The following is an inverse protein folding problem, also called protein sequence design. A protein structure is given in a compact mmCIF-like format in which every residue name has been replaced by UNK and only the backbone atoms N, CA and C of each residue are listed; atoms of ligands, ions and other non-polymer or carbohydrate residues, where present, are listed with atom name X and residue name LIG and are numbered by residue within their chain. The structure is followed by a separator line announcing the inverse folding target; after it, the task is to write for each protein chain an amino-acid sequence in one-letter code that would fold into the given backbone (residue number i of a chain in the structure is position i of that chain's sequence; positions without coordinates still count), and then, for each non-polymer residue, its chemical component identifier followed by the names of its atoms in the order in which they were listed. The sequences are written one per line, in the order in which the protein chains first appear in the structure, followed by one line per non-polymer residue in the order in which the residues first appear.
data_IF_645638227781
#
_entry.id   IF_645638227781
#
_cell.length_a   1.000
_cell.length_b   1.000
_cell.length_c   1.000
_cell.angle_alpha   90.00
_cell.angle_beta   90.00
_cell.angle_gamma   90.00
#
_symmetry.space_group_name_H-M   'P 1'
#
loop_
_entity.id
_entity.type
_entity.pdbx_description
1 polymer ?
#
# COMPACT_ATOMS: atom_id res chain seq x y z
N UNK A 1 19.43 -5.80 21.11
CA UNK A 1 18.78 -5.27 20.63
C UNK A 1 19.01 -3.76 20.06
N UNK A 2 19.11 -3.98 18.63
CA UNK A 2 18.97 -2.07 18.36
C UNK A 2 18.16 -1.60 17.75
N UNK A 3 17.91 -0.68 18.62
CA UNK A 3 16.87 0.47 17.84
C UNK A 3 17.04 0.76 16.37
N UNK A 4 16.01 0.29 15.64
CA UNK A 4 15.68 0.93 14.12
C UNK A 4 15.04 2.37 14.10
N UNK A 5 16.31 3.32 14.06
CA UNK A 5 15.88 4.59 14.10
C UNK A 5 15.67 4.97 12.46
N UNK A 6 14.27 5.45 12.15
CA UNK A 6 14.07 6.52 11.13
C UNK A 6 15.32 7.23 10.48
N UNK A 7 15.44 7.46 8.96
CA UNK A 7 16.42 8.07 8.78
C UNK A 7 15.51 9.77 8.61
N UNK A 8 15.67 10.18 9.31
CA UNK A 8 15.02 11.57 9.12
C UNK A 8 15.09 12.29 7.83
N UNK A 9 16.27 11.86 6.97
CA UNK A 9 16.55 12.71 5.58
C UNK A 9 15.34 11.90 4.45
N UNK A 10 14.44 11.27 5.03
CA UNK A 10 13.39 10.49 4.28
C UNK A 10 12.31 11.10 4.83
N UNK A 11 11.88 11.88 6.12
CA UNK A 11 10.78 12.41 6.93
C UNK A 11 9.58 13.14 5.29
N UNK A 12 9.11 13.94 5.54
CA UNK A 12 8.35 14.20 4.50
C UNK A 12 9.02 16.07 4.28
N UNK A 13 9.36 16.09 3.07
CA UNK A 13 10.44 17.40 2.90
C UNK A 13 11.49 17.49 3.45
N UNK A 14 12.52 16.12 3.54
CA UNK A 14 13.40 15.64 3.94
C UNK A 14 14.27 15.99 2.49
N UNK A 15 15.80 15.53 2.20
CA UNK A 15 16.54 16.03 1.31
C UNK A 15 16.58 14.98 0.72
N UNK A 16 16.25 13.57 0.94
CA UNK A 16 16.27 12.64 0.21
C UNK A 16 14.35 11.93 0.42
N UNK A 17 13.58 13.19 0.83
CA UNK A 17 12.64 12.32 0.58
C UNK A 17 11.88 12.44 -0.40
N UNK A 18 10.26 11.49 -1.12
CA UNK A 18 10.07 11.92 -2.04
C UNK A 18 9.33 13.35 -2.13
N UNK A 19 8.88 14.22 -3.02
CA UNK A 19 7.75 14.87 -3.22
C UNK A 19 6.89 14.58 -4.22
N UNK A 20 5.31 14.29 -3.90
CA UNK A 20 4.43 13.71 -4.94
C UNK A 20 4.17 15.19 -5.89
N UNK A 21 3.74 14.96 -7.00
CA UNK A 21 3.21 16.11 -7.79
C UNK A 21 2.19 15.29 -8.42
N UNK A 22 1.12 15.18 -7.79
CA UNK A 22 -0.16 14.06 -7.98
C UNK A 22 -1.18 14.97 -9.18
N UNK A 23 -1.64 14.16 -10.17
CA UNK A 23 -2.52 14.71 -10.87
C UNK A 23 -3.80 15.25 -9.88
N UNK A 24 -4.83 16.11 -10.31
CA UNK A 24 -5.96 16.49 -9.31
C UNK A 24 -6.75 15.26 -10.15
N UNK A 25 -7.20 14.50 -9.92
CA UNK A 25 -8.22 13.35 -9.86
C UNK A 25 -8.84 12.56 -8.63
N UNK A 26 -10.21 13.16 -8.51
CA UNK A 26 -11.00 12.71 -7.64
C UNK A 26 -12.06 11.37 -8.02
N UNK A 27 -11.75 10.11 -7.20
CA UNK A 27 -12.69 9.24 -7.71
C UNK A 27 -13.86 9.23 -7.04
N UNK A 28 -14.85 9.28 -7.65
CA UNK A 28 -16.19 8.10 -7.12
C UNK A 28 -15.98 7.17 -6.47
N UNK A 29 -16.28 6.85 -4.88
CA UNK A 29 -16.09 6.04 -4.80
C UNK A 29 -17.40 5.08 -4.10
N UNK A 30 -18.73 5.51 -5.06
CA UNK A 30 -19.87 4.81 -5.35
C UNK A 30 -19.27 3.36 -6.75
N UNK A 31 -18.58 4.27 -7.37
CA UNK A 31 -18.60 2.69 -8.55
C UNK A 31 -18.19 1.78 -7.95
N UNK A 32 -17.73 0.32 -8.88
CA UNK A 32 -17.10 -0.57 -8.64
C UNK A 32 -15.22 -0.06 -8.55
N UNK A 33 -14.44 -0.78 -7.79
CA UNK A 33 -12.96 -0.15 -7.43
C UNK A 33 -12.33 -0.39 -8.81
N UNK A 34 -12.19 -1.25 -9.86
CA UNK A 34 -11.65 -1.57 -11.10
C UNK A 34 -12.38 -0.94 -12.23
N UNK A 35 -13.37 -0.64 -12.14
CA UNK A 35 -14.33 0.86 -13.45
C UNK A 35 -13.74 1.83 -13.40
N UNK A 36 -13.54 2.14 -11.40
CA UNK A 36 -13.13 3.37 -11.72
C UNK A 36 -11.54 3.76 -11.18
N UNK A 37 -10.71 2.74 -11.41
CA UNK A 37 -9.06 2.80 -11.78
C UNK A 37 -9.15 2.95 -13.43
N UNK A 38 -9.94 2.39 -14.33
CA UNK A 38 -10.15 2.81 -15.43
C UNK A 38 -10.12 3.71 -15.84
N UNK A 39 -11.36 4.39 -15.40
CA UNK A 39 -12.12 5.93 -14.98
C UNK A 39 -10.54 6.72 -15.02
N UNK A 40 -9.78 6.65 -13.81
CA UNK A 40 -8.85 6.97 -13.58
C UNK A 40 -7.82 7.13 -14.71
N UNK A 41 -7.16 6.04 -14.88
CA UNK A 41 -6.42 5.97 -16.14
C UNK A 41 -6.59 6.57 -17.39
N UNK A 42 -8.13 6.67 -17.79
CA UNK A 42 -8.75 7.52 -19.02
C UNK A 42 -8.57 8.89 -19.05
N UNK A 43 -8.16 9.20 -17.38
CA UNK A 43 -7.90 10.64 -16.92
C UNK A 43 -7.00 11.36 -17.16
N UNK A 44 -5.70 10.14 -17.37
CA UNK A 44 -4.40 9.95 -17.31
C UNK A 44 -3.58 10.13 -16.06
N UNK A 45 -4.37 9.58 -14.80
CA UNK A 45 -3.42 8.67 -13.65
C UNK A 45 -2.54 7.98 -13.65
N UNK A 46 -1.32 8.39 -13.21
CA UNK A 46 -0.55 6.89 -13.34
C UNK A 46 -0.46 6.67 -12.13
N UNK A 47 -1.06 5.10 -12.08
CA UNK A 47 -0.82 4.12 -10.72
C UNK A 47 0.17 3.45 -10.87
N UNK A 48 0.71 3.23 -9.30
CA UNK A 48 1.85 2.32 -8.78
C UNK A 48 0.89 1.25 -8.02
N UNK A 49 1.36 0.02 -8.02
CA UNK A 49 0.22 -1.29 -7.34
C UNK A 49 1.85 -0.69 -5.99
N UNK A 50 1.18 -1.13 -4.62
CA UNK A 50 2.04 -1.83 -3.97
C UNK A 50 1.60 -2.71 -2.82
N UNK A 51 1.93 -3.77 -3.36
CA UNK A 51 1.78 -5.63 -2.81
C UNK A 51 2.81 -5.20 -1.41
N UNK A 52 1.92 -4.96 0.15
CA UNK A 52 2.47 -4.49 0.99
C UNK A 52 2.44 -5.75 1.97
N UNK A 53 3.35 -6.39 2.26
CA UNK A 53 3.42 -7.82 2.99
C UNK A 53 2.24 -8.71 2.83
N UNK A 54 2.59 -8.84 0.93
CA UNK A 54 1.06 -10.20 1.04
C UNK A 54 1.27 -11.64 1.79
N UNK A 55 1.81 -11.66 2.40
CA UNK A 55 2.27 -13.74 2.63
C UNK A 55 0.95 -13.92 3.37
N UNK A 56 0.11 -13.63 4.27
CA UNK A 56 -1.30 -14.03 4.54
C UNK A 56 -2.25 -13.45 3.90
N UNK A 57 -2.48 -12.87 2.92
CA UNK A 57 -3.41 -12.29 2.17
C UNK A 57 -4.46 -13.15 1.48
N UNK A 58 -5.64 -13.08 0.61
CA UNK A 58 -6.53 -13.50 -0.08
C UNK A 58 -5.75 -13.88 -1.27
N UNK A 59 -4.99 -14.85 -1.80
CA UNK A 59 -4.52 -14.67 -2.94
C UNK A 59 -5.50 -14.68 -3.81
N UNK A 60 -6.92 -14.99 -3.73
CA UNK A 60 -8.00 -14.97 -5.14
C UNK A 60 -8.73 -13.47 -5.34
N UNK A 61 -8.08 -12.36 -4.23
CA UNK A 61 -8.02 -11.37 -4.51
C UNK A 61 -6.70 -10.59 -5.28
N UNK A 62 -5.58 -10.77 -4.23
CA UNK A 62 -4.53 -10.01 -4.98
C UNK A 62 -4.23 -10.54 -6.57
N UNK A 63 -4.38 -11.74 -7.15
CA UNK A 63 -3.94 -12.39 -7.98
C UNK A 63 -4.91 -11.22 -9.46
N UNK A 64 -5.99 -11.48 -9.02
CA UNK A 64 -6.82 -10.70 -10.30
C UNK A 64 -6.41 -9.78 -10.33
N UNK A 65 -5.93 -8.51 -9.24
CA UNK A 65 -5.51 -6.90 -9.36
C UNK A 65 -4.08 -7.02 -9.90
N UNK A 66 -3.04 -8.00 -9.51
CA UNK A 66 -2.22 -8.37 -10.47
C UNK A 66 -2.29 -8.44 -12.01
N UNK A 67 -3.44 -9.16 -11.98
CA UNK A 67 -3.62 -9.31 -13.89
C UNK A 67 -3.72 -8.07 -14.09
N UNK A 68 -4.94 -7.25 -13.28
CA UNK A 68 -5.65 -6.23 -13.79
C UNK A 68 -4.41 -4.89 -14.26
N UNK A 69 -3.44 -5.14 -13.22
CA UNK A 69 -2.38 -3.81 -13.65
C UNK A 69 -1.60 -4.21 -14.71
N UNK A 70 -0.83 -5.56 -14.88
CA UNK A 70 -0.54 -6.02 -15.80
C UNK A 70 -1.36 -5.69 -17.09
N UNK A 71 -2.37 -5.67 -17.56
CA UNK A 71 -3.00 -5.47 -18.36
C UNK A 71 -3.56 -3.92 -18.63
N UNK A 72 -3.06 -3.16 -17.77
CA UNK A 72 -3.19 -1.43 -17.56
C UNK A 72 -1.86 -1.22 -18.00
N UNK A 73 -0.79 -1.87 -17.75
CA UNK A 73 0.51 -1.28 -17.72
C UNK A 73 0.83 -0.29 -16.36
N UNK A 74 0.03 -0.76 -15.35
CA UNK A 74 0.30 -0.44 -13.89
C UNK A 74 1.49 -1.21 -13.17
N UNK A 75 2.35 -0.06 -13.29
CA UNK A 75 3.57 -0.86 -12.51
C UNK A 75 3.64 -1.15 -11.03
N UNK A 76 4.45 -2.08 -10.73
CA UNK A 76 3.76 -3.05 -9.36
C UNK A 76 4.86 -3.24 -8.55
N UNK A 77 5.43 -2.97 -7.73
CA UNK A 77 6.52 -2.68 -6.31
C UNK A 77 5.82 -3.68 -5.52
N UNK A 78 6.56 -4.76 -5.09
CA UNK A 78 6.35 -5.48 -3.92
C UNK A 78 6.96 -5.14 -2.82
N UNK A 79 6.26 -5.39 -1.67
CA UNK A 79 6.74 -5.53 -0.08
C UNK A 79 7.22 -6.31 0.65
N UNK A 80 8.39 -7.18 0.70
CA UNK A 80 8.43 -8.19 1.45
C UNK A 80 8.66 -7.51 3.38
N UNK A 81 8.36 -8.14 4.11
CA UNK A 81 8.60 -7.76 5.36
C UNK A 81 9.51 -8.74 6.10
N UNK A 82 10.58 -8.35 6.64
CA UNK A 82 11.74 -8.99 7.59
C UNK A 82 11.56 -9.08 8.57
N UNK A 83 10.36 -9.55 9.87
CA UNK A 83 10.42 -9.47 11.21
C UNK A 83 11.76 -10.08 11.44
N UNK A 84 12.85 -9.70 12.16
CA UNK A 84 14.15 -10.19 12.88
C UNK A 84 14.50 -10.68 13.59
N UNK A 85 12.91 -11.52 14.17
CA UNK A 85 12.66 -13.14 15.01
C UNK A 85 12.37 -14.05 14.09
N UNK A 86 11.43 -14.03 12.96
CA UNK A 86 11.33 -15.45 11.72
C UNK A 86 11.75 -15.06 10.72
N UNK A 87 11.82 -16.43 10.38
CA UNK A 87 11.85 -16.46 8.80
C UNK A 87 11.50 -15.39 7.73
N UNK A 88 11.51 -14.18 7.20
CA UNK A 88 11.07 -13.13 7.03
C UNK A 88 10.25 -13.58 6.08
N UNK A 89 8.54 -12.67 6.19
CA UNK A 89 7.81 -13.18 5.55
C UNK A 89 7.87 -12.64 3.98
N UNK A 90 7.95 -13.67 3.29
CA UNK A 90 7.88 -13.99 1.37
C UNK A 90 6.80 -13.25 1.20
N UNK A 91 6.68 -12.83 -0.02
CA UNK A 91 5.40 -12.93 -1.21
C UNK A 91 5.42 -14.68 -0.78
N UNK A 92 3.72 -15.29 -1.29
CA UNK A 92 4.04 -16.95 -1.84
C UNK A 92 4.26 -16.58 -3.28
N UNK A 93 4.91 -17.90 -3.28
CA UNK A 93 4.91 -18.87 -4.61
C UNK A 93 3.82 -18.77 -5.56
N UNK A 94 2.69 -18.54 -4.65
CA UNK A 94 1.77 -18.92 -5.85
C UNK A 94 0.91 -17.19 -6.24
N UNK A 95 1.54 -15.99 -5.35
CA UNK A 95 1.61 -14.52 -5.99
C UNK A 95 2.23 -14.75 -7.01
N UNK A 96 4.08 -14.95 -6.71
CA UNK A 96 5.17 -14.61 -7.42
C UNK A 96 5.03 -14.91 -8.70
N UNK A 97 4.28 -16.12 -9.25
CA UNK A 97 4.43 -16.63 -10.21
C UNK A 97 3.08 -15.64 -11.36
N UNK A 98 2.69 -14.85 -11.05
CA UNK A 98 1.56 -14.09 -11.35
C UNK A 98 2.06 -12.37 -11.61
N UNK A 99 3.61 -11.89 -10.76
CA UNK A 99 4.21 -10.87 -11.23
C UNK A 99 4.69 -10.78 -12.13
N UNK A 100 4.94 -9.65 -12.96
CA UNK A 100 6.10 -9.13 -14.43
C UNK A 100 7.54 -9.85 -13.81
N UNK A 101 7.92 -10.37 -14.50
CA UNK A 101 9.67 -11.03 -14.40
C UNK A 101 10.66 -10.13 -13.65
N UNK A 102 10.09 -8.74 -14.10
CA UNK A 102 11.04 -7.60 -14.00
C UNK A 102 10.10 -6.56 -12.86
N UNK A 103 9.60 -7.06 -12.04
CA UNK A 103 8.71 -6.48 -10.48
C UNK A 103 9.72 -5.95 -9.59
N UNK A 104 9.88 -5.13 -9.18
CA UNK A 104 10.40 -4.51 -8.30
C UNK A 104 10.46 -4.97 -6.76
N UNK A 105 11.23 -5.98 -6.40
CA UNK A 105 10.71 -6.06 -4.68
C UNK A 105 11.69 -5.70 -3.64
N UNK A 106 11.29 -4.27 -2.86
CA UNK A 106 12.04 -4.12 -1.73
C UNK A 106 11.51 -4.69 -0.37
N UNK A 107 12.78 -5.02 0.23
CA UNK A 107 12.86 -5.90 1.78
C UNK A 107 12.97 -4.65 2.67
N UNK A 108 11.96 -5.26 3.46
CA UNK A 108 11.81 -3.90 4.28
C UNK A 108 12.01 -4.71 6.03
N UNK A 109 12.62 -3.68 6.80
CA UNK A 109 12.63 -4.15 8.30
C UNK A 109 11.77 -3.29 9.12
N UNK A 110 11.02 -2.36 8.42
CA UNK A 110 10.04 -1.28 9.16
C UNK A 110 8.82 -1.30 8.74
N UNK A 111 7.33 -1.22 9.35
CA UNK A 111 6.47 -1.43 9.03
C UNK A 111 6.02 -0.52 8.20
N UNK A 112 6.42 0.98 7.83
CA UNK A 112 5.59 1.69 6.30
C UNK A 112 6.70 1.31 5.20
N UNK A 113 5.97 1.37 3.86
CA UNK A 113 7.00 1.34 2.90
C UNK A 113 7.86 2.79 2.55
N UNK A 114 7.26 3.69 3.12
CA UNK A 114 8.53 5.25 3.05
C UNK A 114 9.16 5.04 4.09
N UNK A 115 9.52 4.48 5.29
CA UNK A 115 11.12 4.28 6.05
C UNK A 115 12.26 3.32 5.04
N UNK A 116 11.87 2.81 4.07
CA UNK A 116 13.04 2.41 3.04
C UNK A 116 13.40 3.54 2.14
N UNK A 117 15.01 3.79 2.00
CA UNK A 117 15.23 4.71 0.73
C UNK A 117 14.78 4.30 -0.73
N UNK A 118 14.72 3.02 -0.60
CA UNK A 118 14.96 2.39 -2.34
C UNK A 118 12.80 2.76 -2.36
N UNK A 119 12.10 2.80 -1.80
CA UNK A 119 10.70 3.42 -2.00
C UNK A 119 10.47 4.39 -2.68
N UNK A 120 11.75 5.56 -2.19
CA UNK A 120 11.60 6.35 -2.12
C UNK A 120 12.22 7.42 -3.77
N UNK A 121 13.08 6.34 -4.36
CA UNK A 121 13.94 5.84 -5.08
C UNK A 121 12.87 5.99 -6.43
N UNK A 122 12.56 4.48 -6.24
CA UNK A 122 11.61 3.67 -6.97
C UNK A 122 10.33 5.01 -7.08
N UNK A 123 9.14 5.07 -6.07
CA UNK A 123 8.56 6.21 -6.71
C UNK A 123 9.15 7.65 -7.13
N UNK A 124 10.13 8.22 -7.13
CA UNK A 124 11.26 9.19 -8.09
C UNK A 124 10.98 8.53 -8.99
N UNK A 125 11.58 7.69 -9.69
CA UNK A 125 11.90 7.19 -10.42
C UNK A 125 10.21 7.30 -11.83
N UNK A 126 9.25 6.07 -10.94
CA UNK A 126 8.22 6.35 -11.54
C UNK A 126 7.05 7.53 -11.57
N UNK A 127 7.23 8.37 -10.42
CA UNK A 127 6.43 9.15 -10.71
C UNK A 127 4.80 9.16 -10.39
N UNK A 128 4.54 8.47 -9.62
CA UNK A 128 3.11 8.27 -9.87
C UNK A 128 2.21 9.56 -9.54
N UNK A 129 1.07 9.30 -9.57
CA UNK A 129 0.24 10.39 -9.16
C UNK A 129 -0.67 9.86 -7.82
N UNK A 130 -0.51 8.73 -8.05
CA UNK A 130 -1.40 7.70 -7.02
C UNK A 130 -0.87 6.48 -6.75
N UNK A 131 -1.00 5.88 -5.46
CA UNK A 131 -1.07 4.57 -5.03
C UNK A 131 -1.92 3.28 -5.17
N UNK A 132 -1.79 2.15 -5.48
CA UNK A 132 -2.74 1.03 -5.20
C UNK A 132 -2.46 0.28 -4.03
N UNK A 133 -3.18 0.60 -3.16
CA UNK A 133 -2.73 -0.84 -1.96
C UNK A 133 -3.36 -1.86 -1.59
N UNK A 134 -2.86 -2.56 -1.47
CA UNK A 134 -2.80 -4.28 -1.47
C UNK A 134 -2.43 -5.07 -0.34
N UNK A 135 -2.47 -6.19 0.56
CA UNK A 135 -1.72 -6.15 1.62
C UNK A 135 -2.20 -6.73 2.95
N UNK A 136 -1.48 -6.81 3.99
CA UNK A 136 -1.81 -7.53 5.55
C UNK A 136 -1.33 -6.03 6.23
N UNK A 137 -3.02 -5.69 6.90
CA UNK A 137 -2.95 -4.71 7.89
C UNK A 137 -2.93 -5.37 9.25
N UNK A 138 -3.60 -6.91 9.20
CA UNK A 138 -2.85 -7.45 10.80
C UNK A 138 -1.49 -7.24 11.06
N UNK A 139 -0.56 -7.03 10.12
CA UNK A 139 1.13 -6.78 10.34
C UNK A 139 1.13 -5.32 10.82
N UNK A 140 0.13 -4.12 10.87
CA UNK A 140 -0.04 -2.78 10.63
C UNK A 140 0.61 -2.16 9.71
N UNK A 141 1.43 -2.87 8.69
CA UNK A 141 2.22 -2.38 7.21
C UNK A 141 1.19 -1.74 6.16
N UNK A 142 0.41 -2.30 5.95
CA UNK A 142 -0.74 -1.30 5.41
C UNK A 142 -0.89 -0.16 6.07
N UNK A 143 -1.27 -0.42 7.09
CA UNK A 143 -1.46 1.13 8.08
C UNK A 143 -0.85 2.02 8.07
N UNK A 144 0.55 1.68 8.76
CA UNK A 144 1.82 1.97 8.34
C UNK A 144 2.55 2.98 7.44
N UNK A 145 2.58 2.09 6.56
CA UNK A 145 2.06 2.75 4.69
C UNK A 145 1.14 3.90 4.66
N UNK A 146 0.14 3.89 4.94
CA UNK A 146 -0.84 4.46 4.70
C UNK A 146 -0.77 6.00 5.47
N UNK A 147 -0.82 5.88 6.97
CA UNK A 147 -1.21 6.73 7.84
C UNK A 147 0.08 6.94 8.38
N UNK A 148 1.40 6.81 8.58
CA UNK A 148 2.48 6.58 9.91
C UNK A 148 1.60 6.11 10.86
N UNK A 149 3.13 6.20 11.85
CA UNK A 149 2.79 6.30 13.05
C UNK A 149 3.62 6.73 14.16
N UNK A 150 2.87 7.29 15.56
CA UNK A 150 4.59 8.05 16.54
C UNK A 150 4.04 7.60 17.86
N UNK A 151 4.63 7.96 18.65
CA UNK A 151 5.20 7.75 19.65
C UNK A 151 3.95 7.07 20.36
N UNK A 152 2.66 7.28 20.41
CA UNK A 152 1.71 6.60 21.04
C UNK A 152 0.85 5.28 20.54
N UNK A 153 1.87 4.48 19.48
CA UNK A 153 1.78 3.37 18.76
C UNK A 153 2.29 2.10 19.68
N UNK A 154 1.88 1.13 19.77
CA UNK A 154 2.93 0.27 20.83
C UNK A 154 3.97 -0.32 20.00
N UNK A 155 4.05 -0.05 18.89
CA UNK A 155 5.64 -0.91 17.79
C UNK A 155 6.65 0.36 17.52
N UNK A 156 6.13 2.04 18.48
CA UNK A 156 7.01 2.74 18.58
C UNK A 156 8.60 2.20 18.81
N UNK A 157 8.24 1.83 20.06
CA UNK A 157 9.73 1.18 20.79
C UNK A 157 10.43 -0.11 19.81
N UNK A 158 9.74 -0.30 18.68
CA UNK A 158 10.74 -1.38 18.08
C UNK A 158 10.90 -0.78 16.47
N UNK A 159 9.99 0.31 15.77
CA UNK A 159 10.35 1.19 14.59
C UNK A 159 10.42 2.77 14.55
N UNK A 160 10.49 3.60 15.65
CA UNK A 160 10.20 5.00 15.96
C UNK A 160 9.09 5.13 15.34
N UNK A 161 9.22 6.60 14.53
CA UNK A 161 8.48 7.49 14.00
C UNK A 161 8.45 6.92 12.40
N UNK A 162 7.20 6.72 12.63
CA UNK A 162 7.56 6.57 10.50
C UNK A 162 6.02 7.42 9.91
N UNK A 163 6.54 7.58 8.52
CA UNK A 163 5.73 8.38 8.06
C UNK A 163 4.44 7.39 6.76
N UNK A 164 3.92 7.70 6.14
CA UNK A 164 2.97 7.02 5.37
C UNK A 164 2.47 7.99 4.15
N UNK A 165 1.99 7.52 3.25
CA UNK A 165 1.46 7.96 1.62
C UNK A 165 0.92 9.17 2.38
N UNK A 166 -0.37 9.37 2.84
CA UNK A 166 -1.07 10.84 3.33
C UNK A 166 -0.20 11.71 4.06
N UNK A 167 0.73 11.73 4.38
CA UNK A 167 1.62 12.45 4.71
C UNK A 167 3.04 13.22 3.60
N UNK A 168 3.44 12.25 2.87
CA UNK A 168 3.75 12.52 1.77
C UNK A 168 2.90 13.12 0.68
N UNK A 169 1.42 13.06 0.75
CA UNK A 169 0.99 13.43 0.19
C UNK A 169 0.20 12.87 -1.40
N UNK A 170 0.46 11.23 -1.13
CA UNK A 170 -0.05 10.51 -2.38
C UNK A 170 -1.38 10.10 -2.01
N UNK A 171 -2.59 10.52 -2.88
CA UNK A 171 -3.82 9.49 -2.75
C UNK A 171 -3.76 8.02 -2.71
N UNK A 172 -4.19 7.32 -2.06
CA UNK A 172 -4.23 5.64 -1.89
C UNK A 172 -5.53 5.49 -2.26
N UNK A 173 -5.80 4.38 -3.10
CA UNK A 173 -6.70 3.37 -3.79
C UNK A 173 -6.83 1.83 -3.56
N UNK A 174 -7.97 1.77 -2.13
CA UNK A 174 -7.71 0.62 -2.32
C UNK A 174 -9.26 -0.34 -1.89
N UNK A 175 -9.67 -1.50 -1.23
CA UNK A 175 -10.60 -1.86 -1.48
C UNK A 175 -10.65 -2.85 -0.59
N UNK A 176 -11.94 -3.40 0.52
CA UNK A 176 -12.01 -3.82 1.61
C UNK A 176 -11.46 -5.09 1.59
N UNK A 177 -12.12 -6.42 0.76
CA UNK A 177 -11.08 -7.18 0.45
C UNK A 177 -9.40 -7.40 -0.45
N UNK A 178 -8.90 -6.47 -0.38
CA UNK A 178 -7.28 -6.05 -0.78
C UNK A 178 -6.29 -6.30 0.50
N UNK A 179 -7.38 -5.34 1.50
CA UNK A 179 -7.00 -5.46 2.59
C UNK A 179 -6.39 -6.48 3.84
N UNK A 180 -6.12 -7.66 3.88
CA UNK A 180 -6.10 -8.88 4.56
C UNK A 180 -5.86 -8.23 6.59
N UNK A 181 -7.11 -8.80 7.29
CA UNK A 181 -6.85 -8.98 8.51
C UNK A 181 -7.23 -10.05 9.28
N UNK A 182 -6.27 -10.30 10.09
CA UNK A 182 -6.42 -12.03 10.97
C UNK A 182 -7.22 -12.40 11.49
N UNK A 183 -8.53 -11.21 12.07
CA UNK A 183 -9.76 -11.82 12.89
C UNK A 183 -10.63 -10.59 12.97
N UNK A 184 -10.12 -9.30 12.97
CA UNK A 184 -11.25 -8.10 13.16
C UNK A 184 -11.13 -6.72 11.55
N UNK A 185 -11.40 -7.25 10.67
CA UNK A 185 -11.43 -7.19 9.24
C UNK A 185 -12.24 -5.19 9.10
N UNK A 186 -13.36 -5.13 10.10
CA UNK A 186 -13.96 -4.45 9.93
C UNK A 186 -13.39 -2.60 10.59
N UNK A 187 -12.69 -2.82 11.82
CA UNK A 187 -11.86 -2.14 12.18
C UNK A 187 -10.99 -1.06 12.08
N UNK A 188 -9.89 -2.14 11.50
CA UNK A 188 -8.74 -1.57 10.90
C UNK A 188 -8.99 -0.60 9.81
N UNK A 189 -9.56 -1.75 8.73
CA UNK A 189 -10.06 -0.80 7.56
C UNK A 189 -11.02 0.26 7.60
N UNK A 190 -12.15 0.51 8.43
CA UNK A 190 -12.47 1.60 8.91
C UNK A 190 -11.45 3.09 9.79
N UNK A 191 -10.34 2.45 10.14
CA UNK A 191 -9.56 3.31 10.98
C UNK A 191 -8.44 3.79 9.99
N UNK A 192 -8.63 3.68 8.59
CA UNK A 192 -8.09 4.14 7.26
C UNK A 192 -8.91 5.17 6.59
N UNK A 193 -9.30 6.49 7.43
CA UNK A 193 -10.13 7.87 7.02
C UNK A 193 -9.19 8.74 7.00
N UNK A 194 -8.94 9.07 5.60
CA UNK A 194 -8.11 10.36 5.41
C UNK A 194 -8.84 11.05 4.25
N UNK A 195 -9.10 11.84 3.98
CA UNK A 195 -9.45 12.75 2.22
C UNK A 195 -8.67 12.36 1.60
N UNK A 196 -7.84 11.53 1.12
CA UNK A 196 -6.77 11.67 0.41
C UNK A 196 -6.57 9.44 0.62
N UNK A 197 -7.25 9.05 1.07
CA UNK A 197 -8.08 7.61 0.97
C UNK A 197 -8.89 7.19 0.21
N UNK A 198 -8.62 6.55 -1.03
CA UNK A 198 -10.76 6.06 -1.57
C UNK A 198 -10.44 5.02 -1.20
N UNK A 199 -11.44 4.21 -0.05
CA UNK A 199 -12.02 3.35 0.21
C UNK A 199 -13.13 3.18 -0.77
N UNK A 200 -13.03 1.91 -1.52
CA UNK A 200 -14.06 1.44 -2.27
C UNK A 200 -14.74 0.30 -1.92
N UNK A 201 -16.12 -0.11 -2.19
CA UNK A 201 -16.75 -0.91 -1.00
C UNK A 201 -16.68 -2.08 -2.42
N UNK A 202 -16.59 -3.44 -1.60
CA UNK A 202 -16.55 -4.72 -2.58
C UNK A 202 -18.00 -5.22 -2.78
N UNK A 203 -17.89 -5.53 -4.25
CA UNK A 203 -19.16 -5.46 -5.13
C UNK A 203 -20.19 -6.65 -4.01
N UNK A 204 -19.74 -7.44 -3.55
CA UNK A 204 -20.84 -8.33 -2.54
C UNK A 204 -21.48 -7.81 -1.64
N UNK A 205 -21.28 -6.53 -1.44
CA UNK A 205 -22.55 -5.99 -0.45
C UNK A 205 -23.69 -5.33 -1.08
N UNK A 206 -23.48 -5.73 -2.78
CA UNK A 206 -24.62 -5.37 -3.42
C UNK A 206 -25.91 -6.64 -3.29
N UNK A 207 -26.19 -7.14 -2.04
CA UNK A 207 -27.54 -8.18 -1.72
C UNK A 207 -27.71 -7.75 -0.44
N UNK A 208 -29.05 -6.78 -0.33
CA UNK A 208 -30.31 -7.43 -0.03
C UNK A 208 -31.20 -5.78 0.43
N UNK A 209 -31.84 -5.77 -0.74
CA UNK A 209 -33.56 -5.26 -0.92
C UNK A 209 -34.33 -5.84 -1.60
N UNK A 210 -34.95 -6.45 -1.35
CA UNK A 210 -36.01 -6.78 -2.23
C UNK A 210 -37.14 -8.00 -1.14
#
# INVERSE_FOLDING_TARGET
MGEIHFDRKLAPGGEKSIIPVCNAYKPTTQNEFYSEIERALSNGVKFVLCLIDVHFTDKSKVIPLIEFCKKNNIEIINFDYVQIVATGRKTPDEIKKHLPEDTTTIIKETLSIFSSPETHECLRSISPDALIFAGEIAGCCVKASAMGFGEESMYYCWHGEEFGAVQYGYPIYTQKDLIFDDGYPEKDYQNLDHPLIYKFKSIAENKTYA
#
